data_IF_253220212816
#
_entry.id   IF_253220212816
#
_cell.length_a   1.000
_cell.length_b   1.000
_cell.length_c   1.000
_cell.angle_alpha   90.00
_cell.angle_beta   90.00
_cell.angle_gamma   90.00
#
_symmetry.space_group_name_H-M   'P 1'
#
loop_
_entity.id
_entity.type
_entity.pdbx_description
1 polymer ?
#
# COMPACT_ATOMS: atom_id res chain seq x y z
N UNK A 1 49.38 69.24 -23.30
CA UNK A 1 50.41 68.15 -23.01
C UNK A 1 50.20 67.40 -21.88
N UNK A 2 49.35 66.19 -22.32
CA UNK A 2 49.50 64.83 -21.36
C UNK A 2 48.36 63.63 -21.98
N UNK A 3 48.92 62.51 -22.30
CA UNK A 3 48.44 61.45 -23.11
C UNK A 3 47.15 60.71 -22.67
N UNK A 4 46.55 60.27 -23.61
CA UNK A 4 45.60 59.11 -23.40
C UNK A 4 45.64 57.97 -22.99
N UNK A 5 45.18 57.35 -21.95
CA UNK A 5 44.71 55.83 -21.79
C UNK A 5 43.55 55.33 -22.21
N UNK A 6 43.71 54.24 -22.70
CA UNK A 6 42.48 53.27 -23.25
C UNK A 6 42.16 52.35 -22.10
N UNK A 7 40.92 52.33 -21.92
CA UNK A 7 40.57 51.38 -21.12
C UNK A 7 39.65 50.20 -21.57
N UNK A 8 40.67 49.13 -21.60
CA UNK A 8 40.01 47.91 -22.81
C UNK A 8 38.52 47.55 -21.54
N UNK A 9 38.22 46.47 -22.75
CA UNK A 9 36.48 46.10 -22.85
C UNK A 9 36.92 44.83 -21.99
N UNK A 10 36.33 44.48 -20.91
CA UNK A 10 36.02 43.54 -20.54
C UNK A 10 35.16 42.50 -20.72
N UNK A 11 35.12 41.45 -21.37
CA UNK A 11 34.40 40.55 -22.19
C UNK A 11 33.55 39.59 -20.80
N UNK A 12 32.54 40.16 -20.85
CA UNK A 12 32.01 39.30 -19.70
C UNK A 12 31.93 37.11 -19.86
N UNK A 13 31.86 36.52 -18.56
CA UNK A 13 32.00 35.49 -18.77
C UNK A 13 30.92 34.57 -19.02
N UNK A 14 30.74 34.18 -20.62
CA UNK A 14 29.89 33.08 -20.74
C UNK A 14 28.86 32.14 -20.15
N UNK A 15 28.15 32.21 -19.44
CA UNK A 15 27.10 31.62 -18.49
C UNK A 15 26.95 30.37 -19.30
N UNK A 16 27.74 29.21 -19.23
CA UNK A 16 27.24 27.80 -19.83
C UNK A 16 26.07 27.37 -19.05
N UNK A 17 25.21 27.26 -20.10
CA UNK A 17 24.07 26.19 -19.35
C UNK A 17 24.74 25.25 -18.95
N UNK A 18 23.90 24.36 -18.02
CA UNK A 18 24.29 23.14 -17.55
C UNK A 18 23.95 22.32 -18.28
N UNK A 19 25.23 21.47 -18.77
CA UNK A 19 25.10 20.14 -20.02
C UNK A 19 24.41 19.64 -19.37
N UNK A 20 23.21 18.55 -19.73
CA UNK A 20 22.49 17.87 -19.54
C UNK A 20 23.97 16.43 -19.25
N UNK A 21 23.83 16.11 -17.91
CA UNK A 21 24.49 15.12 -17.93
C UNK A 21 24.59 13.65 -18.52
N UNK A 22 25.11 12.75 -19.33
CA UNK A 22 24.46 11.71 -19.99
C UNK A 22 24.30 10.96 -18.59
N UNK A 23 23.13 10.51 -19.11
CA UNK A 23 22.50 9.34 -17.69
C UNK A 23 24.01 8.03 -18.08
N UNK A 24 23.72 7.79 -16.55
CA UNK A 24 24.67 6.51 -16.77
C UNK A 24 24.34 5.19 -17.19
N UNK A 25 25.25 4.36 -17.80
CA UNK A 25 24.90 3.52 -18.59
C UNK A 25 22.97 2.42 -18.10
N UNK A 26 23.63 2.08 -16.56
CA UNK A 26 22.78 1.84 -15.97
C UNK A 26 21.46 2.33 -15.56
N UNK A 27 21.28 4.10 -15.87
CA UNK A 27 20.31 5.04 -16.06
C UNK A 27 19.33 4.61 -16.88
N UNK A 28 20.00 4.75 -17.98
CA UNK A 28 19.05 4.16 -19.53
C UNK A 28 18.61 2.99 -19.48
N UNK A 29 19.68 1.89 -19.09
CA UNK A 29 18.53 0.28 -18.84
C UNK A 29 17.25 0.37 -18.04
N UNK A 30 17.39 1.09 -16.68
CA UNK A 30 16.78 1.20 -15.67
C UNK A 30 15.32 2.45 -16.96
N UNK A 31 15.35 3.15 -17.74
CA UNK A 31 14.42 3.87 -17.87
C UNK A 31 13.82 3.09 -19.28
N UNK A 32 14.52 2.18 -20.08
CA UNK A 32 14.22 1.45 -21.05
C UNK A 32 13.36 0.47 -20.44
N UNK A 33 13.27 -0.45 -19.38
CA UNK A 33 13.09 -1.12 -18.30
C UNK A 33 11.46 -0.29 -18.43
N UNK A 34 11.58 0.70 -17.70
CA UNK A 34 10.39 1.53 -17.20
C UNK A 34 9.30 1.83 -18.49
N UNK A 35 9.99 2.04 -19.77
CA UNK A 35 9.21 2.35 -20.48
C UNK A 35 8.68 1.37 -21.48
N UNK A 36 9.70 -0.05 -21.17
CA UNK A 36 8.47 -0.97 -21.42
C UNK A 36 7.57 -1.63 -20.54
N UNK A 37 7.88 -1.60 -18.95
CA UNK A 37 6.56 -1.73 -18.70
C UNK A 37 5.66 -1.52 -18.69
N UNK A 38 5.84 -0.27 -18.52
CA UNK A 38 4.83 0.97 -18.77
C UNK A 38 3.95 0.65 -20.40
N UNK A 39 4.43 0.06 -21.33
CA UNK A 39 3.50 0.09 -22.42
C UNK A 39 2.81 -1.27 -22.30
N UNK A 40 3.28 -2.35 -21.55
CA UNK A 40 2.74 -4.05 -21.71
C UNK A 40 1.74 -3.34 -20.45
N UNK A 41 2.37 -2.94 -18.85
CA UNK A 41 1.42 -2.88 -17.68
C UNK A 41 0.40 -1.67 -18.49
N UNK A 42 0.31 -0.84 -18.77
CA UNK A 42 -0.70 0.43 -19.30
C UNK A 42 -1.38 -0.26 -20.77
N UNK A 43 -1.48 -1.36 -21.31
CA UNK A 43 -2.58 -2.00 -21.89
C UNK A 43 -3.35 -2.79 -21.42
N UNK A 44 -3.18 -3.27 -20.28
CA UNK A 44 -3.70 -3.76 -19.08
C UNK A 44 -4.67 -2.66 -18.21
N UNK A 45 -3.71 -1.98 -17.40
CA UNK A 45 -4.89 -1.04 -16.86
C UNK A 45 -5.47 -0.35 -17.56
N UNK A 46 -5.27 0.48 -18.91
CA UNK A 46 -6.69 0.68 -19.75
C UNK A 46 -8.01 -0.17 -19.33
N UNK A 47 -7.51 -1.10 -20.15
CA UNK A 47 -8.36 -2.11 -20.53
C UNK A 47 -9.36 -2.15 -19.28
N UNK A 48 -8.73 -2.50 -18.17
CA UNK A 48 -9.47 -2.85 -16.13
C UNK A 48 -10.05 -1.81 -15.91
N UNK A 49 -9.52 -0.19 -16.69
CA UNK A 49 -9.79 1.32 -16.17
C UNK A 49 -9.18 1.60 -14.85
N UNK A 50 -8.00 0.68 -14.69
CA UNK A 50 -7.12 0.71 -13.88
C UNK A 50 -6.32 1.66 -13.67
N UNK A 51 -6.11 2.82 -12.84
CA UNK A 51 -5.36 4.11 -12.92
C UNK A 51 -4.11 4.37 -11.86
N UNK A 52 -4.35 3.45 -10.62
CA UNK A 52 -3.21 3.44 -9.80
C UNK A 52 -2.67 1.52 -9.25
N UNK A 53 -1.37 1.78 -10.25
CA UNK A 53 -0.74 0.49 -10.45
C UNK A 53 1.14 0.34 -10.03
N UNK A 54 1.39 -0.79 -10.17
CA UNK A 54 2.44 -0.97 -10.02
C UNK A 54 3.37 -0.83 -10.94
N UNK A 55 4.40 -0.34 -11.66
CA UNK A 55 5.20 0.01 -13.10
C UNK A 55 6.39 -1.16 -12.90
N UNK A 56 7.31 -0.89 -11.55
CA UNK A 56 8.23 -1.20 -11.16
C UNK A 56 8.88 -1.86 -10.05
N UNK A 57 9.60 -3.07 -9.90
CA UNK A 57 9.50 -3.68 -8.70
C UNK A 57 10.42 -4.09 -8.44
N UNK A 58 11.70 -3.65 -8.38
CA UNK A 58 13.45 -4.68 -8.78
C UNK A 58 13.60 -5.12 -9.95
N UNK A 59 13.26 -4.86 -10.73
CA UNK A 59 13.33 -5.55 -12.08
C UNK A 59 14.80 -5.88 -12.39
N UNK A 60 15.48 -4.58 -12.22
CA UNK A 60 17.10 -4.60 -12.38
C UNK A 60 17.72 -4.84 -10.67
N UNK A 61 18.83 -5.94 -10.64
CA UNK A 61 19.38 -6.03 -8.95
C UNK A 61 19.65 -4.90 -8.88
N UNK A 62 20.74 -3.93 -9.93
CA UNK A 62 20.79 -2.83 -9.50
C UNK A 62 20.17 -1.18 -8.55
N UNK A 63 18.64 -1.68 -9.34
CA UNK A 63 18.03 -0.59 -8.65
C UNK A 63 16.84 -1.18 -8.21
N UNK A 64 17.35 -1.41 -6.78
CA UNK A 64 16.29 -2.00 -5.69
C UNK A 64 14.90 -1.20 -5.32
N UNK A 65 14.29 -0.70 -6.20
CA UNK A 65 13.32 0.11 -5.90
C UNK A 65 12.00 -0.29 -6.51
N UNK A 66 10.72 0.26 -6.22
CA UNK A 66 9.32 0.02 -6.55
C UNK A 66 9.01 1.45 -6.98
N UNK A 67 8.19 1.24 -7.88
CA UNK A 67 7.72 2.34 -8.98
C UNK A 67 6.11 2.39 -9.07
N UNK A 68 5.60 3.03 -8.46
CA UNK A 68 4.13 3.15 -8.33
C UNK A 68 3.49 4.00 -8.47
N UNK A 69 2.59 4.20 -9.91
CA UNK A 69 1.39 4.93 -10.55
C UNK A 69 0.58 5.63 -9.51
N UNK A 70 -0.09 6.59 -9.20
CA UNK A 70 -1.27 7.28 -8.27
C UNK A 70 -1.86 8.33 -9.62
N UNK A 71 -2.35 7.74 -10.80
CA UNK A 71 -2.73 8.70 -11.67
C UNK A 71 -1.97 9.13 -12.27
N UNK A 72 -1.44 10.60 -11.99
CA UNK A 72 -0.66 11.86 -12.72
C UNK A 72 0.29 11.61 -12.13
N UNK A 73 0.70 11.07 -10.09
CA UNK A 73 1.61 10.78 -9.21
C UNK A 73 2.10 9.61 -9.63
N UNK A 74 3.73 9.98 -9.25
CA UNK A 74 4.85 8.67 -8.90
C UNK A 74 5.38 8.73 -7.74
N UNK A 75 5.27 7.31 -7.16
CA UNK A 75 5.84 7.01 -5.75
C UNK A 75 6.86 6.02 -5.66
N UNK A 76 7.90 6.44 -5.80
CA UNK A 76 9.10 5.55 -5.81
C UNK A 76 9.46 5.69 -4.41
N UNK A 77 9.67 4.50 -3.94
CA UNK A 77 9.94 3.50 -2.98
C UNK A 77 11.36 3.07 -3.01
N UNK A 78 12.27 3.07 -2.33
CA UNK A 78 13.33 2.44 -2.01
C UNK A 78 13.18 1.60 -1.07
N UNK A 79 13.98 0.19 -1.54
CA UNK A 79 14.15 -1.17 -0.46
C UNK A 79 15.74 -1.12 -0.05
N UNK A 80 15.53 -1.22 1.00
CA UNK A 80 16.87 -1.10 1.86
C UNK A 80 17.96 -1.89 1.26
N UNK A 81 19.04 -1.27 0.42
CA UNK A 81 20.10 -1.29 0.36
C UNK A 81 21.24 -2.90 0.83
N UNK A 82 21.20 -3.92 0.39
CA UNK A 82 22.14 -5.49 1.27
C UNK A 82 23.06 -4.77 1.55
N UNK A 83 23.14 -4.61 3.27
CA UNK A 83 24.61 -4.22 4.22
C UNK A 83 25.89 -4.53 3.14
N UNK A 84 26.10 -5.21 2.01
CA UNK A 84 27.37 -5.52 1.29
C UNK A 84 27.39 -4.52 0.31
N UNK A 85 26.69 -3.75 0.07
CA UNK A 85 26.52 -2.69 -1.26
C UNK A 85 26.96 -1.50 -0.43
N UNK A 86 27.86 -1.03 -1.06
CA UNK A 86 28.61 0.26 -0.78
C UNK A 86 27.14 1.50 -0.37
N UNK A 87 26.72 2.35 0.45
CA UNK A 87 26.06 3.16 0.78
C UNK A 87 26.66 4.37 -0.60
N UNK A 88 27.57 4.93 -0.68
CA UNK A 88 27.50 6.06 -1.51
C UNK A 88 27.14 5.60 -3.11
N UNK A 89 27.29 4.27 -3.47
CA UNK A 89 26.63 3.27 -4.41
C UNK A 89 25.64 3.75 -4.69
N UNK A 90 24.93 3.16 -3.53
CA UNK A 90 23.40 2.97 -3.78
C UNK A 90 22.45 4.40 -3.55
N UNK A 91 23.50 5.71 -2.99
CA UNK A 91 23.05 6.89 -3.32
C UNK A 91 22.98 7.32 -4.52
N UNK A 92 24.27 7.25 -5.15
CA UNK A 92 24.01 7.91 -6.49
C UNK A 92 23.69 6.75 -7.67
N UNK A 93 23.09 5.57 -6.92
CA UNK A 93 22.26 4.80 -8.09
C UNK A 93 20.09 5.06 -7.82
N UNK A 94 20.56 5.75 -6.96
CA UNK A 94 19.23 6.51 -6.04
C UNK A 94 19.15 7.64 -7.42
N UNK A 95 20.03 8.19 -7.18
CA UNK A 95 20.23 9.89 -7.50
C UNK A 95 19.57 9.44 -9.46
N UNK A 96 20.49 8.57 -9.74
CA UNK A 96 20.08 8.21 -11.43
C UNK A 96 18.96 7.78 -11.79
N UNK A 97 18.03 7.10 -10.43
CA UNK A 97 16.72 6.59 -10.87
C UNK A 97 16.27 7.60 -10.92
N UNK A 98 16.37 8.79 -9.61
CA UNK A 98 15.08 9.62 -9.72
C UNK A 98 15.23 10.69 -10.95
N UNK A 99 16.75 11.23 -11.94
CA UNK A 99 17.05 11.78 -12.87
C UNK A 99 15.64 11.35 -13.81
N UNK A 100 15.84 9.86 -13.99
CA UNK A 100 15.36 9.29 -15.55
C UNK A 100 13.94 8.83 -15.50
N UNK A 101 13.74 8.85 -14.08
CA UNK A 101 12.02 8.43 -14.14
C UNK A 101 10.52 9.04 -14.39
N UNK A 102 11.00 10.55 -14.18
CA UNK A 102 10.08 11.52 -15.44
C UNK A 102 9.80 11.26 -16.41
N UNK A 103 10.85 11.41 -17.32
CA UNK A 103 10.75 11.49 -18.78
C UNK A 103 10.81 9.79 -19.26
N UNK A 104 11.25 9.18 -18.28
CA UNK A 104 10.69 7.65 -18.92
C UNK A 104 9.03 7.14 -18.66
N UNK A 105 8.51 7.58 -17.86
CA UNK A 105 6.89 7.54 -17.78
C UNK A 105 5.96 9.19 -17.53
N UNK A 106 6.92 9.77 -18.92
CA UNK A 106 6.13 10.82 -19.45
C UNK A 106 5.64 11.70 -18.41
N UNK A 107 6.25 11.82 -17.11
CA UNK A 107 5.57 12.88 -15.87
C UNK A 107 6.21 13.86 -15.16
N UNK A 108 6.09 15.07 -15.01
CA UNK A 108 6.88 15.96 -14.72
C UNK A 108 7.48 15.65 -13.10
N UNK A 109 9.09 16.12 -13.28
CA UNK A 109 9.66 15.65 -12.03
C UNK A 109 8.89 15.91 -10.47
N UNK A 110 8.17 16.90 -10.20
CA UNK A 110 7.25 17.74 -9.47
C UNK A 110 6.12 16.87 -8.74
N UNK A 111 6.06 15.96 -9.69
CA UNK A 111 4.77 14.61 -9.58
C UNK A 111 5.17 13.61 -9.02
N UNK A 112 6.29 13.43 -9.19
CA UNK A 112 7.59 12.42 -8.86
C UNK A 112 7.76 12.37 -6.99
N UNK A 113 7.46 11.42 -6.66
CA UNK A 113 8.09 11.69 -4.76
C UNK A 113 8.52 10.45 -4.60
N UNK A 114 9.67 10.52 -3.63
CA UNK A 114 10.31 9.56 -3.05
C UNK A 114 10.32 9.16 -1.97
N UNK A 115 10.47 7.73 -1.39
CA UNK A 115 10.02 7.64 -0.19
C UNK A 115 11.27 6.55 -0.17
N UNK A 116 11.89 6.91 1.20
CA UNK A 116 13.14 6.12 1.66
C UNK A 116 12.50 5.26 2.66
N UNK A 117 12.27 3.85 2.59
CA UNK A 117 12.06 2.71 3.71
C UNK A 117 13.44 2.81 4.22
N UNK A 118 13.82 3.40 5.48
CA UNK A 118 14.56 3.17 6.16
C UNK A 118 13.78 1.79 7.27
N UNK A 119 14.67 0.79 7.58
CA UNK A 119 14.22 -0.37 8.39
C UNK A 119 14.38 0.82 9.64
N UNK A 120 12.43 -0.06 10.48
CA UNK A 120 12.32 0.80 11.20
C UNK A 120 11.87 -0.35 12.17
N UNK A 121 11.97 -0.37 13.26
CA UNK A 121 11.62 -1.35 14.43
C UNK A 121 10.27 -0.85 15.60
N UNK A 122 9.32 -1.47 15.66
CA UNK A 122 8.55 -1.41 16.22
C UNK A 122 7.06 -0.41 15.39
N UNK A 123 6.80 0.53 16.65
CA UNK A 123 5.31 1.10 16.54
C UNK A 123 5.84 2.40 15.53
N UNK A 124 7.09 2.65 14.42
CA UNK A 124 7.92 3.31 14.06
C UNK A 124 7.06 3.69 12.55
N UNK A 125 6.49 2.45 12.15
CA UNK A 125 5.87 2.57 10.62
C UNK A 125 4.44 3.08 11.42
N UNK A 126 3.98 3.82 12.05
CA UNK A 126 2.85 4.61 12.31
C UNK A 126 3.34 6.02 12.28
N UNK A 127 4.39 6.29 12.58
CA UNK A 127 5.08 8.23 12.86
C UNK A 127 4.86 8.24 11.31
N UNK A 128 4.49 10.11 11.45
CA UNK A 128 4.33 10.70 10.51
C UNK A 128 6.33 10.94 10.26
N UNK A 129 6.00 10.90 8.43
CA UNK A 129 7.30 11.23 8.49
C UNK A 129 7.41 12.78 8.01
N UNK A 130 6.50 13.17 7.46
CA UNK A 130 6.37 14.94 7.09
C UNK A 130 4.80 15.40 7.85
N UNK A 131 4.55 16.57 7.80
CA UNK A 131 3.69 17.45 7.88
C UNK A 131 2.79 18.12 6.88
N UNK A 132 2.69 18.08 5.47
CA UNK A 132 2.47 18.42 4.47
C UNK A 132 0.71 18.50 4.51
N UNK A 133 0.03 17.29 5.16
CA UNK A 133 -1.13 17.07 5.13
C UNK A 133 -1.57 17.11 3.70
N UNK A 134 -0.88 17.10 2.51
CA UNK A 134 -1.37 16.84 1.33
C UNK A 134 -1.93 15.74 1.26
N UNK A 135 -3.17 15.31 1.32
CA UNK A 135 -3.87 14.18 0.33
C UNK A 135 -4.60 14.05 -1.06
N UNK A 136 -3.73 13.10 -1.85
CA UNK A 136 -4.90 13.33 -3.12
C UNK A 136 -5.99 12.50 -3.50
N UNK A 137 -6.69 12.79 -4.41
CA UNK A 137 -7.87 11.69 -4.79
C UNK A 137 -7.32 10.96 -5.78
N UNK A 138 -7.64 9.59 -5.90
CA UNK A 138 -7.06 8.91 -6.92
C UNK A 138 -8.50 7.81 -6.65
N UNK A 139 -8.40 6.97 -7.84
CA UNK A 139 -9.40 6.49 -8.61
C UNK A 139 -8.88 4.73 -8.50
N UNK A 140 -10.36 4.05 -8.35
CA UNK A 140 -9.70 2.75 -8.11
C UNK A 140 -11.13 1.98 -8.55
N UNK A 141 -11.55 1.83 -10.13
CA UNK A 141 -12.59 1.44 -10.75
C UNK A 141 -13.55 2.64 -10.47
N UNK A 142 -14.78 2.56 -10.22
CA UNK A 142 -15.86 3.61 -9.72
C UNK A 142 -15.84 4.23 -8.45
N UNK A 143 -14.91 3.80 -7.36
CA UNK A 143 -14.38 4.14 -6.17
C UNK A 143 -13.34 5.31 -6.16
N UNK A 144 -13.39 6.02 -5.08
CA UNK A 144 -12.61 7.08 -4.47
C UNK A 144 -11.64 7.27 -3.43
N UNK A 145 -10.46 6.85 -3.25
CA UNK A 145 -9.74 6.81 -2.01
C UNK A 145 -8.75 8.34 -2.02
N UNK A 146 -8.45 8.56 -0.60
CA UNK A 146 -7.38 9.58 -0.31
C UNK A 146 -6.56 8.66 -0.60
N UNK A 147 -5.05 9.10 -0.69
CA UNK A 147 -3.69 8.60 -0.57
C UNK A 147 -2.48 9.67 -0.94
N UNK A 148 -1.58 9.33 0.33
CA UNK A 148 -1.21 10.77 0.58
C UNK A 148 0.50 10.18 0.89
N UNK A 149 0.85 11.12 -0.30
CA UNK A 149 2.55 9.83 -0.94
C UNK A 149 3.94 11.13 0.08
N UNK A 150 3.86 11.72 0.92
CA UNK A 150 4.47 12.24 1.87
C UNK A 150 4.45 11.75 3.04
N UNK A 151 3.70 11.86 3.89
CA UNK A 151 3.87 12.22 5.38
C UNK A 151 3.55 10.67 5.96
N UNK A 152 3.28 9.17 5.48
CA UNK A 152 3.18 8.59 5.50
C UNK A 152 4.27 7.17 5.38
N UNK A 153 4.73 6.68 5.94
CA UNK A 153 5.14 5.15 5.57
C UNK A 153 4.10 5.18 4.41
N UNK A 154 3.30 3.88 4.61
CA UNK A 154 2.17 3.82 3.25
C UNK A 154 1.28 4.49 2.95
N UNK A 155 0.72 4.57 1.76
CA UNK A 155 0.14 5.38 0.72
C UNK A 155 -1.30 5.44 1.07
N UNK A 156 -1.86 4.33 1.96
CA UNK A 156 -2.98 4.95 1.99
C UNK A 156 -3.96 3.62 1.33
N UNK A 157 -3.44 3.45 0.36
CA UNK A 157 -3.76 2.64 -0.54
C UNK A 157 -2.65 1.15 -0.98
N UNK A 158 -3.31 0.09 -0.62
CA UNK A 158 -2.48 -1.08 -1.19
C UNK A 158 -2.73 -1.87 -2.53
N UNK A 159 -1.68 -1.45 -3.53
CA UNK A 159 -2.11 -1.46 -4.67
C UNK A 159 -2.67 -2.98 -5.04
N UNK A 160 -1.96 -3.99 -4.38
CA UNK A 160 -1.95 -5.34 -4.09
C UNK A 160 -2.75 -6.16 -3.97
N UNK A 161 -3.83 -5.31 -3.33
CA UNK A 161 -5.36 -5.69 -2.86
C UNK A 161 -6.37 -5.04 -3.62
N UNK A 162 -6.00 -5.07 -4.79
CA UNK A 162 -7.31 -4.93 -5.66
C UNK A 162 -8.22 -5.86 -5.83
N UNK A 163 -7.99 -7.03 -6.48
CA UNK A 163 -8.73 -7.85 -6.79
C UNK A 163 -9.01 -8.27 -5.48
N UNK A 164 -8.59 -8.81 -4.29
CA UNK A 164 -9.33 -9.19 -2.48
C UNK A 164 -9.81 -8.19 -2.82
N UNK A 165 -9.85 -6.54 -2.29
CA UNK A 165 -11.07 -5.90 -2.51
C UNK A 165 -12.19 -6.50 -2.98
N UNK A 166 -11.94 -6.27 -4.51
CA UNK A 166 -12.96 -6.54 -5.43
C UNK A 166 -14.23 -8.13 -4.95
N UNK A 167 -13.02 -8.72 -4.43
CA UNK A 167 -13.91 -9.95 -4.08
C UNK A 167 -14.76 -9.27 -2.93
N UNK A 168 -14.41 -8.71 -1.89
CA UNK A 168 -15.40 -8.40 -1.08
C UNK A 168 -16.91 -7.79 -1.22
N UNK A 169 -16.24 -6.78 -2.78
CA UNK A 169 -17.81 -5.94 -3.12
C UNK A 169 -18.92 -6.96 -3.41
N UNK A 170 -18.46 -8.59 -4.17
CA UNK A 170 -19.64 -9.93 -4.54
C UNK A 170 -19.38 -9.99 -3.42
N UNK A 171 -18.95 -10.43 -2.36
CA UNK A 171 -19.14 -11.37 -1.24
C UNK A 171 -20.51 -11.00 -0.16
N UNK A 172 -20.89 -9.86 -0.08
CA UNK A 172 -21.29 -9.33 1.08
C UNK A 172 -22.69 -8.04 0.81
N UNK A 173 -23.48 -8.41 -0.64
CA UNK A 173 -24.58 -7.97 -0.79
C UNK A 173 -25.64 -8.36 0.60
N UNK A 174 -26.41 -7.40 0.77
CA UNK A 174 -27.38 -7.46 2.23
C UNK A 174 -26.71 -8.19 3.36
N UNK A 175 -25.38 -8.29 3.25
CA UNK A 175 -25.20 -8.46 4.28
C UNK A 175 -24.29 -7.46 5.83
N UNK A 176 -23.92 -8.19 6.57
CA UNK A 176 -22.70 -7.39 7.05
C UNK A 176 -21.23 -7.41 6.99
N UNK A 177 -20.35 -6.83 7.04
CA UNK A 177 -19.19 -6.88 6.98
C UNK A 177 -18.27 -6.20 8.36
N UNK A 178 -17.39 -7.12 8.43
CA UNK A 178 -16.18 -6.55 9.74
C UNK A 178 -14.86 -6.43 8.86
N UNK A 179 -14.18 -5.61 9.35
CA UNK A 179 -13.13 -5.45 8.77
C UNK A 179 -12.18 -4.95 10.04
N UNK A 180 -11.31 -6.05 9.95
CA UNK A 180 -10.55 -5.94 11.27
C UNK A 180 -9.03 -5.63 11.05
N UNK A 181 -8.13 -5.15 11.37
CA UNK A 181 -6.92 -3.90 11.10
C UNK A 181 -7.39 -3.21 9.93
N UNK A 182 -8.35 -2.43 10.27
CA UNK A 182 -8.41 -2.29 8.93
C UNK A 182 -8.19 -0.89 8.12
N UNK A 183 -6.77 -0.35 9.09
CA UNK A 183 -5.92 0.44 8.12
C UNK A 183 -6.76 1.70 7.47
N UNK A 184 -7.14 2.56 6.78
CA UNK A 184 -7.68 3.17 5.84
C UNK A 184 -8.81 3.19 5.38
N UNK A 185 -9.42 1.50 5.96
CA UNK A 185 -11.15 1.38 5.18
C UNK A 185 -11.08 0.90 3.95
N UNK A 186 -10.72 0.87 3.11
CA UNK A 186 -10.74 0.65 1.45
C UNK A 186 -11.61 -0.51 1.23
N UNK A 187 -11.10 -1.77 1.93
CA UNK A 187 -12.40 -2.77 2.21
C UNK A 187 -13.52 -2.20 2.38
N UNK A 188 -13.71 -2.06 3.57
CA UNK A 188 -15.21 -0.99 3.82
C UNK A 188 -16.33 -0.31 2.83
N UNK A 189 -15.08 0.49 1.94
CA UNK A 189 -15.42 1.16 0.87
C UNK A 189 -15.72 0.17 -0.66
N UNK A 190 -15.31 -0.67 -0.31
CA UNK A 190 -15.55 -1.94 -1.53
C UNK A 190 -17.06 -2.85 -1.14
N UNK A 191 -17.06 -3.25 0.73
CA UNK A 191 -18.06 -4.02 0.62
C UNK A 191 -19.33 -2.90 0.96
N UNK A 192 -19.29 -1.99 1.35
CA UNK A 192 -20.28 -0.45 1.30
C UNK A 192 -20.79 -0.38 -0.33
N UNK A 193 -20.04 -0.39 -1.41
CA UNK A 193 -20.48 -0.26 -2.31
C UNK A 193 -20.92 -1.46 -3.12
N UNK A 194 -20.02 -2.67 -2.59
CA UNK A 194 -21.44 -4.06 -3.02
C UNK A 194 -22.70 -3.92 -2.44
N UNK A 195 -23.01 -3.25 -1.89
CA UNK A 195 -24.30 -3.36 -1.06
C UNK A 195 -24.42 -3.89 -0.10
N UNK A 196 -23.58 -3.95 0.78
CA UNK A 196 -23.29 -4.25 2.42
C UNK A 196 -24.69 -3.68 3.25
N UNK A 197 -25.18 -4.23 4.23
CA UNK A 197 -26.78 -3.82 4.76
C UNK A 197 -26.00 -2.69 6.15
N UNK A 198 -24.61 -3.51 6.16
CA UNK A 198 -23.77 -2.69 6.88
C UNK A 198 -22.47 -2.98 7.30
N UNK A 199 -21.15 -2.30 7.33
CA UNK A 199 -19.99 -2.13 7.88
C UNK A 199 -19.83 -1.79 9.04
N UNK A 200 -18.83 -2.86 10.10
CA UNK A 200 -18.12 -2.46 11.14
C UNK A 200 -16.67 -2.19 11.18
N UNK A 201 -16.04 -1.20 10.77
CA UNK A 201 -14.50 -0.98 10.29
C UNK A 201 -13.97 -0.63 12.10
N UNK A 202 -12.90 -2.12 12.26
CA UNK A 202 -11.87 -1.34 13.33
C UNK A 202 -10.33 -1.45 13.07
N UNK A 203 -9.89 -0.66 13.95
CA UNK A 203 -8.52 0.01 14.01
C UNK A 203 -8.07 0.69 15.08
N UNK A 204 -6.86 0.78 16.06
CA UNK A 204 -6.56 1.04 16.95
C UNK A 204 -5.84 2.40 16.83
N UNK A 205 -5.82 2.81 15.58
CA UNK A 205 -5.00 4.14 14.92
C UNK A 205 -6.21 4.73 14.62
N UNK A 206 -6.64 6.29 15.72
CA UNK A 206 -7.15 7.46 15.20
C UNK A 206 -7.11 7.62 13.71
N UNK A 207 -5.73 8.12 13.76
CA UNK A 207 -5.15 8.54 12.42
C UNK A 207 -5.80 8.07 10.80
N UNK A 208 -5.73 6.94 11.02
CA UNK A 208 -6.12 5.49 10.00
C UNK A 208 -7.59 5.71 10.04
N UNK A 209 -8.50 5.50 11.44
CA UNK A 209 -9.74 5.41 11.37
C UNK A 209 -10.41 6.98 11.04
N UNK A 210 -9.79 7.72 11.32
CA UNK A 210 -10.44 9.20 10.50
C UNK A 210 -9.79 9.24 8.81
N UNK A 211 -8.89 8.93 8.34
CA UNK A 211 -9.13 8.85 6.95
C UNK A 211 -10.08 7.62 6.35
N UNK A 212 -10.12 6.31 6.86
CA UNK A 212 -11.10 5.48 6.60
C UNK A 212 -12.77 5.88 6.56
N UNK A 213 -12.85 7.52 7.40
CA UNK A 213 -14.31 7.93 7.19
C UNK A 213 -14.33 8.68 5.93
N UNK A 214 -12.72 9.62 5.72
CA UNK A 214 -12.94 10.30 4.70
C UNK A 214 -12.94 9.22 3.39
N UNK A 215 -12.23 8.47 3.17
CA UNK A 215 -12.69 7.15 2.21
C UNK A 215 -14.00 6.75 2.04
N UNK A 216 -14.32 6.95 3.08
CA UNK A 216 -16.23 5.96 3.00
C UNK A 216 -16.96 7.29 2.50
N UNK A 217 -16.93 8.56 3.27
CA UNK A 217 -17.54 9.80 2.94
C UNK A 217 -17.25 10.18 1.40
N UNK A 218 -16.16 9.86 1.36
CA UNK A 218 -15.62 10.51 -0.48
C UNK A 218 -16.69 9.97 -1.49
N UNK A 219 -17.11 8.43 -1.00
CA UNK A 219 -17.92 7.38 -1.66
C UNK A 219 -19.40 7.48 -1.31
N UNK A 220 -19.75 8.72 -0.60
CA UNK A 220 -21.41 8.76 -0.37
C UNK A 220 -21.75 7.97 1.34
N UNK A 221 -20.78 6.97 1.88
CA UNK A 221 -21.21 6.04 2.84
C UNK A 221 -20.54 6.91 4.29
N UNK A 222 -21.76 7.65 4.84
CA UNK A 222 -21.25 8.25 6.03
C UNK A 222 -21.52 7.40 7.21
N UNK A 223 -20.74 7.80 8.31
CA UNK A 223 -20.56 7.02 9.71
C UNK A 223 -22.03 7.37 10.61
N UNK A 224 -22.81 5.99 11.02
CA UNK A 224 -23.83 5.80 11.60
C UNK A 224 -24.07 4.38 12.06
N UNK A 225 -25.75 4.37 11.88
CA UNK A 225 -25.85 2.58 12.14
C UNK A 225 -25.68 1.74 11.41
N UNK A 226 -25.37 2.51 10.07
CA UNK A 226 -25.05 1.30 8.75
C UNK A 226 -23.61 0.84 8.73
N UNK A 227 -22.58 2.47 8.86
CA UNK A 227 -21.25 2.38 8.93
C UNK A 227 -20.76 2.80 10.24
N UNK A 228 -20.26 2.18 11.10
CA UNK A 228 -19.45 2.08 12.32
C UNK A 228 -18.35 2.37 12.37
N UNK A 229 -17.48 2.73 12.95
CA UNK A 229 -15.98 2.99 12.94
C UNK A 229 -15.66 2.74 14.35
N UNK A 230 -15.12 1.89 14.94
CA UNK A 230 -14.47 1.45 16.19
C UNK A 230 -13.48 1.42 16.37
N UNK A 231 -12.63 2.76 17.26
CA UNK A 231 -11.33 2.80 17.79
C UNK A 231 -11.24 1.60 19.00
N UNK A 232 -10.32 0.44 18.62
CA UNK A 232 -10.16 -0.32 19.68
C UNK A 232 -8.52 -1.09 19.34
N UNK A 233 -7.95 -1.98 19.97
CA UNK A 233 -7.09 -2.77 19.47
C UNK A 233 -7.78 -4.37 19.45
N UNK A 234 -7.61 -4.79 18.23
CA UNK A 234 -8.68 -5.82 17.41
C UNK A 234 -8.73 -7.44 18.27
N UNK A 235 -7.31 -7.62 18.63
CA UNK A 235 -7.32 -8.60 19.98
C UNK A 235 -8.29 -8.53 21.08
N UNK A 236 -7.94 -7.29 21.68
CA UNK A 236 -9.02 -7.25 23.07
C UNK A 236 -10.80 -7.14 22.85
N UNK A 237 -10.87 -6.14 21.26
CA UNK A 237 -11.98 -6.36 20.71
C UNK A 237 -12.61 -7.87 20.45
N UNK A 238 -12.19 -8.33 19.86
CA UNK A 238 -12.21 -9.43 19.70
C UNK A 238 -12.57 -10.58 21.25
N UNK A 239 -11.95 -10.02 22.07
CA UNK A 239 -12.33 -10.90 23.84
C UNK A 239 -13.57 -10.79 23.98
N UNK A 240 -14.08 -9.64 23.86
CA UNK A 240 -15.28 -9.43 24.29
C UNK A 240 -16.08 -9.70 23.48
N UNK A 241 -17.41 -10.13 24.56
CA UNK A 241 -18.83 -10.39 23.83
C UNK A 241 -19.37 -9.60 22.73
N UNK A 242 -19.81 -10.27 21.22
CA UNK A 242 -20.94 -9.05 20.43
C UNK A 242 -21.85 -10.19 20.15
N UNK A 243 -22.88 -9.42 20.31
CA UNK A 243 -24.42 -10.47 19.46
C UNK A 243 -24.22 -10.01 18.30
N UNK A 244 -23.60 -9.32 17.18
CA UNK A 244 -23.61 -9.22 15.90
C UNK A 244 -22.78 -10.59 15.23
N UNK A 245 -23.62 -11.15 14.15
CA UNK A 245 -22.87 -11.87 13.43
C UNK A 245 -22.82 -11.52 11.93
N UNK A 246 -21.76 -11.11 11.08
CA UNK A 246 -20.79 -11.18 9.99
C UNK A 246 -21.07 -12.01 8.74
N UNK A 247 -21.33 -11.41 7.75
CA UNK A 247 -21.55 -12.18 6.35
C UNK A 247 -20.24 -12.84 5.65
N UNK A 248 -19.51 -11.18 5.53
CA UNK A 248 -17.81 -11.42 5.24
C UNK A 248 -17.43 -10.91 6.97
N UNK A 249 -15.92 -11.17 6.88
CA UNK A 249 -15.08 -10.82 7.82
C UNK A 249 -13.43 -10.73 7.17
N UNK A 250 -13.26 -9.43 7.16
CA UNK A 250 -12.33 -9.17 6.29
C UNK A 250 -10.86 -9.11 7.60
N UNK A 251 -9.51 -9.84 7.51
CA UNK A 251 -9.00 -9.65 8.69
C UNK A 251 -7.30 -9.43 7.82
N UNK A 252 -7.06 -8.71 7.96
CA UNK A 252 -5.35 -8.39 7.84
C UNK A 252 -4.94 -8.10 8.89
N UNK A 253 -3.91 -8.49 9.51
CA UNK A 253 -3.20 -8.39 10.90
C UNK A 253 -1.67 -8.11 10.23
N UNK A 254 -0.91 -6.76 11.02
CA UNK A 254 0.56 -6.14 10.56
C UNK A 254 0.77 -7.93 11.16
N UNK A 255 2.29 -7.39 10.30
CA UNK A 255 3.08 -9.01 10.83
C UNK A 255 3.56 -8.84 12.39
N UNK A 256 3.75 -7.81 12.67
CA UNK A 256 4.41 -7.64 14.27
C UNK A 256 3.65 -6.28 14.31
N UNK A 257 2.73 -6.95 16.18
CA UNK A 257 2.18 -5.67 16.85
C UNK A 257 2.80 -5.64 17.78
N UNK A 258 3.30 -4.44 18.45
CA UNK A 258 4.05 -4.37 19.77
C UNK A 258 2.46 -3.49 20.56
N UNK A 259 1.99 -3.94 20.83
CA UNK A 259 0.51 -3.35 21.82
C UNK A 259 1.33 -3.27 23.10
N UNK A 260 1.54 -2.24 23.58
CA UNK A 260 1.89 -1.82 25.55
C UNK A 260 0.57 -2.27 25.96
N UNK A 261 -0.49 -1.99 25.72
CA UNK A 261 -1.71 -2.70 26.63
C UNK A 261 -1.96 -4.07 27.01
N UNK A 262 -1.32 -4.85 26.41
CA UNK A 262 -1.25 -6.38 26.22
C UNK A 262 -0.04 -7.03 27.52
N UNK A 263 0.66 -5.85 28.08
CA UNK A 263 1.53 -6.40 28.60
C UNK A 263 2.96 -6.78 27.84
N UNK A 264 3.83 -7.58 28.12
CA UNK A 264 4.82 -7.95 27.38
C UNK A 264 4.36 -8.69 26.22
N UNK A 265 3.22 -9.07 25.95
CA UNK A 265 2.76 -10.38 24.75
C UNK A 265 2.95 -9.30 23.49
N UNK A 266 3.98 -9.57 22.55
CA UNK A 266 3.98 -8.83 21.21
C UNK A 266 2.84 -10.12 20.42
N UNK A 267 2.12 -9.35 19.93
CA UNK A 267 1.26 -10.33 18.59
C UNK A 267 2.57 -10.68 17.40
N UNK A 268 2.29 -11.92 17.00
CA UNK A 268 3.63 -12.46 16.08
C UNK A 268 2.44 -13.23 15.01
N UNK A 269 2.11 -12.97 13.69
CA UNK A 269 0.81 -13.46 13.02
C UNK A 269 1.39 -14.97 12.55
N UNK A 270 2.69 -15.27 12.55
CA UNK A 270 2.75 -16.91 12.03
C UNK A 270 2.54 -17.73 13.72
N UNK A 271 2.65 -16.98 14.96
CA UNK A 271 2.33 -17.68 16.24
C UNK A 271 1.30 -18.21 16.19
N UNK A 272 0.33 -16.69 16.53
CA UNK A 272 -0.78 -16.73 17.00
C UNK A 272 -2.19 -16.25 15.72
N UNK A 273 -1.75 -16.64 14.35
CA UNK A 273 -2.91 -16.98 13.54
C UNK A 273 -3.78 -17.77 13.99
N UNK A 274 -3.64 -18.67 14.24
CA UNK A 274 -5.09 -19.63 14.72
C UNK A 274 -5.48 -19.57 15.90
N UNK A 275 -5.04 -18.98 17.06
CA UNK A 275 -5.88 -18.23 17.77
C UNK A 275 -6.68 -17.22 17.57
N UNK A 276 -6.05 -16.36 16.66
CA UNK A 276 -6.34 -15.05 15.80
C UNK A 276 -8.38 -15.74 14.89
N UNK A 277 -7.52 -16.66 14.02
CA UNK A 277 -8.99 -17.08 13.52
C UNK A 277 -9.93 -17.51 14.12
N UNK A 278 -9.35 -18.45 14.95
CA UNK A 278 -10.69 -18.93 16.53
C UNK A 278 -11.54 -18.09 16.64
N UNK A 279 -10.64 -17.03 17.03
CA UNK A 279 -11.60 -15.70 17.90
C UNK A 279 -12.34 -14.82 17.25
N UNK A 280 -12.36 -15.13 15.90
CA UNK A 280 -12.75 -14.46 14.81
C UNK A 280 -13.89 -15.30 14.33
N UNK A 281 -14.18 -16.63 14.07
CA UNK A 281 -14.88 -17.97 13.76
C UNK A 281 -16.39 -17.88 14.85
N UNK A 282 -16.71 -17.29 15.97
CA UNK A 282 -17.68 -17.16 16.25
C UNK A 282 -18.60 -15.52 16.06
N UNK A 283 -18.08 -14.91 15.33
CA UNK A 283 -18.89 -13.97 14.84
C UNK A 283 -19.49 -14.05 13.48
N UNK A 284 -18.92 -15.06 12.69
CA UNK A 284 -19.27 -15.52 11.06
C UNK A 284 -20.60 -15.83 11.74
N UNK A 285 -21.41 -15.19 10.65
CA UNK A 285 -23.22 -15.86 10.20
C UNK A 285 -23.16 -17.20 9.84
N UNK A 286 -24.58 -17.38 9.65
CA UNK A 286 -24.58 -18.94 8.93
C UNK A 286 -24.32 -18.52 7.47
N UNK A 287 -23.48 -19.38 6.80
CA UNK A 287 -22.56 -19.14 5.53
C UNK A 287 -22.01 -18.17 5.53
N UNK A 288 -21.58 -17.65 6.33
CA UNK A 288 -20.75 -16.49 5.95
C UNK A 288 -18.94 -17.01 6.22
N UNK A 289 -18.21 -15.77 5.66
CA UNK A 289 -17.09 -16.56 5.53
C UNK A 289 -15.93 -15.42 5.62
N UNK A 290 -14.25 -15.57 6.04
CA UNK A 290 -13.41 -14.92 7.10
C UNK A 290 -12.40 -14.56 5.32
N UNK A 291 -11.90 -13.38 4.48
CA UNK A 291 -10.81 -13.31 4.07
C UNK A 291 -9.75 -13.21 4.90
N UNK A 292 -8.97 -14.03 5.16
CA UNK A 292 -7.67 -13.49 6.10
C UNK A 292 -6.72 -13.44 4.86
N UNK A 293 -5.63 -12.56 5.08
CA UNK A 293 -4.64 -11.69 4.31
C UNK A 293 -3.45 -11.75 5.62
N UNK A 294 -2.44 -11.52 4.52
CA UNK A 294 -1.10 -11.19 5.42
C UNK A 294 0.19 -10.63 4.23
N UNK A 295 1.19 -10.27 4.67
CA UNK A 295 1.62 -9.71 3.98
C UNK A 295 3.69 -10.32 4.18
N UNK A 296 3.46 -11.67 5.48
CA UNK A 296 4.81 -12.08 6.06
C UNK A 296 4.95 -13.39 4.48
N UNK A 297 6.39 -13.23 3.99
CA UNK A 297 6.57 -13.53 2.81
C UNK A 297 6.63 -15.41 3.18
N UNK A 298 7.38 -15.76 4.41
CA UNK A 298 7.33 -17.17 4.72
C UNK A 298 6.24 -17.86 5.78
N UNK A 299 4.99 -16.85 5.57
CA UNK A 299 4.19 -17.46 6.45
C UNK A 299 3.44 -19.02 5.98
N UNK A 300 3.34 -19.48 6.85
CA UNK A 300 2.86 -21.04 6.62
C UNK A 300 0.93 -21.04 7.03
N UNK A 301 -0.02 -21.28 6.52
CA UNK A 301 -1.13 -21.45 7.47
C UNK A 301 -1.26 -22.80 8.30
N UNK A 302 -1.12 -22.97 9.06
CA UNK A 302 -1.83 -24.40 10.43
C UNK A 302 -2.95 -24.75 9.96
N UNK A 303 -3.22 -25.39 8.51
CA UNK A 303 -4.62 -26.14 8.67
C UNK A 303 -5.28 -27.32 9.65
N UNK A 304 -4.11 -27.96 9.81
CA UNK A 304 -4.41 -29.10 10.72
C UNK A 304 -4.59 -28.29 12.14
N UNK A 305 -4.42 -27.34 12.36
CA UNK A 305 -4.56 -26.58 13.88
C UNK A 305 -6.25 -26.23 13.78
N UNK A 306 -7.05 -26.50 12.41
CA UNK A 306 -8.68 -25.73 12.26
C UNK A 306 -9.10 -26.13 11.68
N UNK A 307 -9.36 -27.86 12.34
CA UNK A 307 -10.41 -28.82 11.28
C UNK A 307 -11.47 -28.58 11.34
N UNK A 308 -12.37 -27.61 12.03
CA UNK A 308 -13.52 -27.15 11.84
C UNK A 308 -13.73 -26.53 10.84
N UNK A 309 -12.86 -25.88 10.01
CA UNK A 309 -12.51 -24.65 8.78
C UNK A 309 -12.13 -25.46 7.66
N UNK A 310 -12.82 -24.90 6.39
CA UNK A 310 -12.40 -24.76 5.27
C UNK A 310 -11.81 -23.69 5.25
N UNK A 311 -10.37 -24.37 4.51
CA UNK A 311 -9.04 -23.21 3.97
C UNK A 311 -9.00 -23.49 3.18
N UNK A 312 -9.40 -22.62 2.43
CA UNK A 312 -8.95 -22.30 1.01
C UNK A 312 -7.86 -21.21 0.56
N UNK A 313 -6.39 -21.62 -0.28
CA UNK A 313 -5.91 -20.46 -0.69
C UNK A 313 -6.16 -19.64 -1.85
N UNK A 314 -6.45 -19.00 -1.68
CA UNK A 314 -6.84 -18.09 -2.76
C UNK A 314 -5.50 -17.18 -3.66
N UNK A 315 -4.66 -17.16 -2.66
CA UNK A 315 -3.48 -16.04 -2.85
C UNK A 315 -3.22 -15.72 -4.71
N UNK A 316 -2.78 -16.73 -5.36
CA UNK A 316 -2.59 -16.79 -6.63
C UNK A 316 -3.94 -15.55 -7.34
N UNK A 317 -4.80 -16.30 -7.18
CA UNK A 317 -5.89 -15.33 -8.02
C UNK A 317 -6.48 -13.51 -7.43
N UNK A 318 -5.68 -13.22 -5.95
CA UNK A 318 -5.64 -11.97 -5.46
C UNK A 318 -4.50 -11.36 -5.82
N UNK A 319 -3.12 -11.89 -6.33
CA UNK A 319 -2.19 -11.01 -6.81
C UNK A 319 -2.73 -10.76 -8.01
N UNK A 320 -2.63 -9.54 -8.55
CA UNK A 320 -2.68 -8.31 -9.68
C UNK A 320 -2.07 -8.36 -10.98
N UNK A 321 -2.31 -7.97 -11.74
CA UNK A 321 -0.45 -8.63 -13.25
C UNK A 321 0.37 -7.57 -12.98
N UNK A 322 0.11 -6.67 -12.35
CA UNK A 322 1.38 -5.54 -11.91
C UNK A 322 2.17 -6.08 -10.55
N UNK A 323 1.62 -7.12 -10.16
CA UNK A 323 2.46 -7.52 -8.79
C UNK A 323 3.20 -9.10 -9.34
N UNK A 324 2.72 -9.99 -10.36
CA UNK A 324 3.33 -11.02 -10.66
C UNK A 324 4.54 -11.27 -10.57
N UNK A 325 5.48 -10.34 -10.57
CA UNK A 325 7.05 -10.50 -10.49
C UNK A 325 7.28 -10.79 -9.08
N UNK A 326 6.41 -10.42 -8.01
CA UNK A 326 6.76 -10.33 -6.65
C UNK A 326 5.07 -11.82 -5.87
N UNK A 327 5.00 -12.70 -6.33
CA UNK A 327 4.14 -13.61 -6.07
C UNK A 327 3.86 -13.85 -4.33
N UNK A 328 4.98 -13.02 -3.95
CA UNK A 328 5.04 -13.67 -2.01
C UNK A 328 4.35 -12.07 -1.89
N UNK A 329 3.95 -10.92 -2.39
CA UNK A 329 3.76 -9.79 -1.78
C UNK A 329 2.95 -9.49 -0.92
N UNK A 330 1.53 -10.67 -1.32
CA UNK A 330 1.10 -10.67 -0.23
C UNK A 330 0.35 -12.43 -0.01
N UNK A 331 -0.56 -13.05 0.92
CA UNK A 331 -0.99 -14.04 0.82
C UNK A 331 -2.52 -13.80 1.18
N UNK A 332 -3.05 -14.42 0.56
CA UNK A 332 -4.53 -14.73 1.08
C UNK A 332 -5.51 -15.83 1.39
N UNK A 333 -6.47 -16.29 2.03
CA UNK A 333 -7.19 -17.38 2.07
C UNK A 333 -8.45 -17.41 2.44
N UNK A 334 -9.81 -17.84 1.70
CA UNK A 334 -11.07 -17.75 2.09
C UNK A 334 -11.14 -18.91 3.51
N UNK A 335 -12.11 -18.62 4.08
CA UNK A 335 -12.19 -19.48 5.67
C UNK A 335 -13.58 -19.26 5.25
N UNK A 336 -13.81 -20.55 5.83
CA UNK A 336 -15.80 -20.81 5.82
C UNK A 336 -15.59 -21.85 7.14
N UNK A 337 -16.95 -22.12 7.57
CA UNK A 337 -16.95 -23.55 8.72
C UNK A 337 -17.39 -24.90 7.70
N UNK A 338 -17.13 -26.12 8.42
CA UNK A 338 -17.26 -26.95 7.52
C UNK A 338 -18.90 -27.02 7.85
#
# INVERSE_FOLDING_TARGET
MRRFNETKSGTAPDTASPSLSSASFGAEMLANRLRKNLRHLGKWARREGVTCYRVYDADLPEYALAVDLYEEWVHVQEYAAPATVDPARAQARLADAMAVIPDALGIPADRVVLKIRRRQKGLAQYERQALTGQFREVHEGDLRFLVNLTDYLDTGLFLDHRPTRALMRGLVTGGRFLNLFAYTGTASVYAAAGGAASTTTIDMSSVYLDWARRNMALNGFTEGHTHRFVRADCLAWLASPHPERYHAIFVDPPTFSNSKRMGEATFDEQRDHVGLLRSVVPLLARGGLILFSNNFRHFKMHRGALPELAVEDITRSTIPPDFQRNPKIHNCWKITRR
#
